data_IF_357890159693
#
_entry.id   IF_357890159693
#
_cell.length_a   1.000
_cell.length_b   1.000
_cell.length_c   1.000
_cell.angle_alpha   90.00
_cell.angle_beta   90.00
_cell.angle_gamma   90.00
#
_symmetry.space_group_name_H-M   'P 1'
#
loop_
_entity.id
_entity.type
_entity.pdbx_description
1 polymer ?
#
# COMPACT_ATOMS: atom_id res chain seq x y z
N UNK A 1 -5.49 -29.26 -22.71
CA UNK A 1 -4.74 -30.25 -22.60
C UNK A 1 -3.84 -30.26 -23.85
N UNK A 2 -2.81 -30.59 -24.62
CA UNK A 2 -2.68 -30.81 -25.62
C UNK A 2 -2.24 -32.21 -25.77
N UNK A 3 -1.65 -32.43 -26.83
CA UNK A 3 -1.13 -33.79 -27.09
C UNK A 3 0.00 -33.49 -27.67
N UNK A 4 0.82 -33.87 -27.64
CA UNK A 4 2.09 -33.57 -28.67
C UNK A 4 2.31 -34.29 -29.77
N UNK A 5 2.14 -34.19 -30.87
CA UNK A 5 2.30 -34.45 -31.93
C UNK A 5 3.48 -35.23 -32.73
N UNK A 6 3.06 -35.36 -33.59
CA UNK A 6 4.65 -36.57 -34.59
C UNK A 6 5.32 -35.29 -34.93
N UNK A 7 6.72 -35.87 -34.43
CA UNK A 7 8.00 -35.74 -34.96
C UNK A 7 8.08 -34.64 -36.49
N UNK A 8 7.41 -35.31 -37.22
CA UNK A 8 7.22 -34.90 -38.44
C UNK A 8 7.13 -33.65 -38.85
N UNK A 9 5.60 -33.35 -38.01
CA UNK A 9 4.66 -32.44 -38.07
C UNK A 9 5.28 -31.21 -37.25
N UNK A 10 5.67 -31.22 -36.01
CA UNK A 10 6.56 -30.40 -35.46
C UNK A 10 7.71 -29.70 -36.01
N UNK A 11 8.63 -30.52 -36.82
CA UNK A 11 9.18 -30.11 -37.85
C UNK A 11 9.17 -29.17 -39.04
N UNK A 12 7.97 -30.03 -39.71
CA UNK A 12 7.64 -29.28 -40.41
C UNK A 12 6.89 -27.90 -40.28
N UNK A 13 6.53 -27.69 -39.10
CA UNK A 13 5.89 -26.43 -38.68
C UNK A 13 7.32 -25.22 -37.65
N UNK A 14 8.17 -25.60 -37.70
CA UNK A 14 9.24 -25.30 -37.32
C UNK A 14 9.83 -25.04 -38.37
N UNK A 15 10.05 -25.81 -39.41
CA UNK A 15 10.94 -24.85 -40.74
C UNK A 15 9.72 -23.64 -41.16
N UNK A 16 8.17 -24.27 -41.54
CA UNK A 16 7.64 -22.62 -41.43
C UNK A 16 7.82 -21.43 -41.06
N UNK A 17 7.63 -21.25 -39.80
CA UNK A 17 8.39 -20.27 -38.88
C UNK A 17 9.95 -19.92 -38.65
N UNK A 18 10.39 -20.47 -39.25
CA UNK A 18 11.88 -20.34 -39.66
C UNK A 18 11.40 -19.50 -41.51
N UNK A 19 11.20 -20.30 -41.75
CA UNK A 19 11.26 -19.40 -43.50
C UNK A 19 10.56 -18.01 -43.58
N UNK A 20 9.51 -18.07 -42.90
CA UNK A 20 8.65 -17.02 -42.42
C UNK A 20 9.39 -15.79 -41.72
N UNK A 21 10.34 -16.23 -40.86
CA UNK A 21 10.72 -15.01 -39.74
C UNK A 21 12.38 -14.67 -40.16
N UNK A 22 13.01 -15.62 -40.66
CA UNK A 22 14.54 -15.83 -41.43
C UNK A 22 14.92 -15.86 -42.38
N UNK A 23 13.65 -16.32 -43.27
CA UNK A 23 14.30 -16.54 -44.65
C UNK A 23 14.85 -17.69 -45.09
N UNK A 24 15.82 -17.95 -44.46
CA UNK A 24 17.64 -19.03 -44.24
C UNK A 24 17.39 -19.71 -43.31
N UNK A 25 18.06 -20.86 -43.21
CA UNK A 25 18.40 -21.84 -42.31
C UNK A 25 19.70 -21.65 -41.77
N UNK A 26 20.40 -20.82 -42.73
CA UNK A 26 21.45 -19.69 -42.30
C UNK A 26 21.85 -18.24 -41.10
N UNK A 27 20.40 -17.93 -41.63
CA UNK A 27 20.28 -16.94 -40.82
C UNK A 27 19.71 -17.33 -39.13
N UNK A 28 18.89 -18.03 -39.40
CA UNK A 28 18.19 -18.73 -37.95
C UNK A 28 19.52 -19.31 -37.21
N UNK A 29 20.60 -19.81 -37.75
CA UNK A 29 21.33 -20.72 -37.09
C UNK A 29 22.64 -19.09 -36.67
N UNK A 30 22.58 -18.48 -36.99
CA UNK A 30 23.47 -17.58 -36.21
C UNK A 30 22.79 -16.80 -35.09
N UNK A 31 21.16 -16.66 -35.34
CA UNK A 31 20.44 -15.90 -33.83
C UNK A 31 20.61 -17.28 -32.78
N UNK A 32 20.52 -18.02 -32.77
CA UNK A 32 20.33 -19.60 -32.63
C UNK A 32 21.78 -19.43 -31.40
N UNK A 33 22.95 -19.33 -32.18
CA UNK A 33 24.33 -19.09 -31.13
C UNK A 33 24.63 -18.10 -30.62
N UNK A 34 23.90 -16.88 -31.08
CA UNK A 34 24.07 -15.48 -30.35
C UNK A 34 22.88 -15.81 -29.09
N UNK A 35 21.88 -16.17 -29.22
CA UNK A 35 20.98 -16.25 -28.27
C UNK A 35 21.51 -17.55 -27.34
N UNK A 36 22.25 -18.65 -27.68
CA UNK A 36 22.56 -19.56 -26.89
C UNK A 36 24.05 -19.49 -25.93
N UNK A 37 24.48 -18.69 -26.47
CA UNK A 37 26.13 -18.12 -26.07
C UNK A 37 26.05 -16.63 -25.43
N UNK A 38 24.98 -16.21 -25.61
CA UNK A 38 24.98 -14.73 -24.64
C UNK A 38 25.92 -13.80 -25.53
N UNK A 39 26.51 -13.84 -26.98
CA UNK A 39 27.49 -13.65 -27.45
C UNK A 39 26.61 -12.31 -28.99
N UNK A 40 27.17 -10.82 -29.07
CA UNK A 40 26.57 -10.25 -29.88
C UNK A 40 27.14 -10.17 -31.60
N UNK A 41 28.82 -10.92 -31.14
CA UNK A 41 29.40 -10.86 -32.10
C UNK A 41 29.54 -11.98 -33.64
N UNK A 42 29.58 -11.95 -34.57
CA UNK A 42 29.64 -13.35 -35.76
C UNK A 42 30.08 -14.48 -35.46
N UNK A 43 28.86 -15.29 -35.04
CA UNK A 43 29.70 -16.75 -34.74
C UNK A 43 30.69 -17.40 -35.88
N UNK A 44 31.51 -18.48 -35.56
CA UNK A 44 32.67 -18.84 -36.72
C UNK A 44 31.55 -19.84 -37.62
N UNK A 45 31.95 -19.80 -38.63
CA UNK A 45 31.33 -20.31 -39.89
C UNK A 45 31.30 -21.87 -39.53
N UNK A 46 32.24 -22.49 -39.23
CA UNK A 46 32.13 -23.89 -38.64
C UNK A 46 30.95 -23.97 -37.63
N UNK A 47 30.69 -23.12 -37.09
CA UNK A 47 29.87 -23.30 -35.65
C UNK A 47 28.33 -23.03 -36.15
N UNK A 48 28.49 -22.34 -37.09
CA UNK A 48 27.01 -22.02 -37.90
C UNK A 48 26.39 -22.76 -39.06
N UNK A 49 27.70 -23.67 -39.30
CA UNK A 49 27.35 -24.51 -40.40
C UNK A 49 26.80 -25.98 -39.63
N UNK A 50 27.19 -25.97 -38.19
CA UNK A 50 27.11 -26.89 -37.31
C UNK A 50 25.38 -27.31 -37.13
N UNK A 51 25.75 -26.05 -36.46
CA UNK A 51 24.14 -25.56 -36.02
C UNK A 51 22.68 -25.03 -36.95
N UNK A 52 23.31 -24.71 -38.05
CA UNK A 52 22.39 -25.19 -39.52
C UNK A 52 22.13 -26.59 -39.66
N UNK A 53 22.93 -27.25 -39.47
CA UNK A 53 23.03 -29.04 -39.89
C UNK A 53 21.89 -29.74 -38.53
N UNK A 54 22.23 -29.22 -37.68
CA UNK A 54 21.24 -29.05 -36.38
C UNK A 54 19.67 -28.96 -36.49
N UNK A 55 19.44 -27.83 -36.96
CA UNK A 55 18.56 -27.21 -37.57
C UNK A 55 17.54 -27.78 -38.87
N UNK A 56 18.30 -28.19 -39.79
CA UNK A 56 18.07 -29.24 -41.07
C UNK A 56 17.32 -30.77 -40.52
N UNK A 57 18.29 -31.13 -39.43
CA UNK A 57 18.14 -32.64 -39.06
C UNK A 57 16.51 -32.57 -38.22
N UNK A 58 16.45 -31.06 -37.60
CA UNK A 58 15.20 -31.07 -36.07
C UNK A 58 13.85 -30.92 -37.67
N UNK A 59 14.05 -30.29 -39.02
CA UNK A 59 13.10 -30.37 -39.94
C UNK A 59 12.56 -31.48 -40.75
N UNK A 60 13.34 -32.50 -40.49
CA UNK A 60 13.37 -34.00 -41.52
C UNK A 60 12.78 -34.56 -40.11
N UNK A 61 11.98 -35.58 -41.19
CA UNK A 61 10.79 -37.15 -40.61
C UNK A 61 11.94 -37.44 -39.41
N UNK A 62 11.52 -38.24 -38.21
CA UNK A 62 11.99 -39.04 -37.46
C UNK A 62 12.86 -38.58 -36.25
N UNK A 63 13.32 -37.46 -36.40
CA UNK A 63 14.40 -36.94 -35.16
C UNK A 63 13.40 -36.28 -34.38
N UNK A 64 13.60 -36.39 -32.86
CA UNK A 64 12.63 -35.63 -32.08
C UNK A 64 13.33 -34.61 -31.48
N UNK A 65 12.59 -33.55 -31.39
CA UNK A 65 13.40 -32.08 -30.46
C UNK A 65 13.96 -32.21 -29.73
N UNK A 66 15.34 -31.66 -29.03
CA UNK A 66 16.01 -31.97 -27.60
C UNK A 66 15.37 -30.62 -26.77
N UNK A 67 14.60 -31.35 -25.29
CA UNK A 67 14.82 -30.76 -24.66
C UNK A 67 15.10 -29.34 -24.49
N UNK A 68 16.47 -29.11 -24.38
CA UNK A 68 17.30 -28.01 -24.31
C UNK A 68 17.45 -27.11 -25.72
N UNK A 69 16.97 -27.39 -27.08
CA UNK A 69 16.21 -26.87 -27.89
C UNK A 69 15.07 -25.71 -27.70
N UNK A 70 14.11 -26.36 -26.76
CA UNK A 70 13.09 -25.27 -26.62
C UNK A 70 12.40 -24.11 -26.33
N UNK A 71 13.43 -23.69 -25.23
CA UNK A 71 13.45 -22.46 -25.13
C UNK A 71 13.90 -21.52 -26.34
N UNK A 72 15.11 -22.03 -26.79
CA UNK A 72 15.82 -21.49 -27.75
C UNK A 72 15.05 -20.95 -29.00
N UNK A 73 14.12 -22.15 -29.34
CA UNK A 73 13.24 -22.01 -30.38
C UNK A 73 12.21 -21.07 -30.22
N UNK A 74 11.53 -21.23 -28.97
CA UNK A 74 10.21 -20.21 -28.60
C UNK A 74 10.52 -19.25 -28.53
N UNK A 75 11.70 -18.50 -28.24
CA UNK A 75 12.36 -17.45 -28.22
C UNK A 75 12.32 -16.71 -29.32
N UNK A 76 12.78 -17.53 -29.99
CA UNK A 76 13.59 -17.11 -31.43
C UNK A 76 12.52 -17.42 -32.40
N UNK A 77 11.60 -18.48 -32.26
CA UNK A 77 10.13 -18.22 -33.06
C UNK A 77 8.88 -17.51 -33.11
N UNK A 78 9.29 -16.53 -31.58
CA UNK A 78 8.12 -15.92 -30.64
C UNK A 78 6.90 -16.88 -30.83
N UNK A 79 6.94 -18.31 -30.20
CA UNK A 79 5.56 -19.02 -30.36
C UNK A 79 5.79 -19.90 -28.65
N UNK A 80 4.87 -20.08 -28.20
CA UNK A 80 5.10 -21.06 -26.91
C UNK A 80 5.87 -22.37 -27.38
N UNK A 81 6.60 -23.36 -26.36
CA UNK A 81 6.73 -24.51 -26.51
C UNK A 81 5.44 -25.02 -27.22
N UNK A 82 4.26 -24.69 -26.38
CA UNK A 82 3.20 -25.58 -26.30
C UNK A 82 2.88 -25.83 -27.82
N UNK A 83 2.99 -24.52 -28.52
CA UNK A 83 2.52 -24.07 -29.82
C UNK A 83 3.34 -25.18 -30.90
N UNK A 84 5.08 -25.12 -30.76
CA UNK A 84 5.63 -26.11 -31.08
C UNK A 84 5.61 -27.44 -30.87
N UNK A 85 5.33 -28.08 -30.04
CA UNK A 85 4.77 -29.33 -29.51
C UNK A 85 3.43 -29.57 -30.27
N UNK A 86 2.90 -28.95 -30.47
CA UNK A 86 1.41 -29.14 -31.00
C UNK A 86 1.15 -29.12 -32.50
N UNK A 87 2.75 -28.99 -33.21
CA UNK A 87 2.86 -28.18 -34.58
C UNK A 87 1.62 -26.83 -34.93
N UNK A 88 1.06 -26.33 -34.12
CA UNK A 88 0.75 -24.82 -34.39
C UNK A 88 -0.92 -25.10 -34.52
N UNK A 89 -1.32 -26.30 -33.93
CA UNK A 89 -2.66 -26.28 -33.19
C UNK A 89 -3.08 -25.83 -32.43
N UNK A 90 -2.17 -25.59 -31.13
CA UNK A 90 -2.53 -24.48 -30.05
C UNK A 90 -1.84 -23.63 -30.33
N UNK A 91 -2.52 -22.10 -30.44
CA UNK A 91 -2.31 -20.58 -31.06
C UNK A 91 -2.17 -20.37 -29.37
N UNK A 92 -1.25 -20.53 -28.78
CA UNK A 92 -0.76 -19.89 -27.40
C UNK A 92 0.11 -19.36 -27.45
N UNK A 93 0.29 -17.70 -26.67
CA UNK A 93 1.22 -16.86 -26.62
C UNK A 93 2.51 -17.62 -26.43
N UNK A 94 3.75 -16.70 -26.92
CA UNK A 94 5.13 -16.83 -26.83
C UNK A 94 5.40 -16.46 -24.95
N UNK A 95 6.15 -16.69 -24.78
CA UNK A 95 7.08 -16.74 -23.12
C UNK A 95 7.82 -15.18 -23.27
N UNK A 96 8.07 -14.79 -24.76
CA UNK A 96 8.41 -13.40 -25.47
C UNK A 96 7.16 -12.35 -25.80
N UNK A 97 6.43 -12.63 -25.13
CA UNK A 97 4.81 -11.50 -25.37
C UNK A 97 5.24 -10.70 -23.89
N UNK A 98 5.50 -9.30 -24.25
CA UNK A 98 5.52 -8.85 -22.80
C UNK A 98 3.85 -8.89 -22.10
N UNK A 99 3.76 -9.28 -21.25
CA UNK A 99 2.70 -9.72 -20.00
C UNK A 99 2.50 -8.96 -18.76
N UNK A 100 1.85 -8.55 -18.11
CA UNK A 100 1.55 -8.03 -16.79
C UNK A 100 2.48 -9.22 -15.93
N UNK A 101 2.58 -10.38 -16.27
CA UNK A 101 3.59 -11.06 -15.37
C UNK A 101 5.01 -10.58 -15.09
N UNK A 102 5.48 -10.47 -16.61
CA UNK A 102 6.88 -10.66 -16.62
C UNK A 102 7.26 -8.75 -16.78
N UNK A 103 6.04 -8.00 -17.35
CA UNK A 103 6.41 -6.44 -16.95
C UNK A 103 6.32 -6.36 -15.38
N UNK A 104 5.51 -6.82 -14.65
CA UNK A 104 5.63 -6.88 -13.13
C UNK A 104 6.65 -7.30 -12.69
N UNK A 105 7.44 -8.50 -12.98
CA UNK A 105 8.92 -9.15 -12.93
C UNK A 105 10.04 -8.26 -13.11
N UNK A 106 9.94 -7.62 -13.95
CA UNK A 106 11.04 -6.60 -14.49
C UNK A 106 11.36 -5.27 -13.66
N UNK A 107 13.02 -5.14 -13.33
CA UNK A 107 12.88 -3.70 -13.09
C UNK A 107 13.55 -2.74 -13.52
N UNK A 108 13.37 -2.65 -14.87
CA UNK A 108 13.37 -1.94 -16.40
C UNK A 108 12.43 -0.70 -16.15
N UNK A 109 12.84 0.52 -16.25
CA UNK A 109 11.74 1.64 -16.56
C UNK A 109 11.31 1.45 -17.67
N UNK A 110 12.37 1.49 -18.86
CA UNK A 110 11.99 1.36 -20.01
C UNK A 110 11.05 0.54 -20.61
N UNK A 111 11.17 -0.91 -20.19
CA UNK A 111 9.79 -2.10 -20.17
C UNK A 111 9.12 -1.78 -19.63
N UNK A 112 8.86 -0.75 -18.25
CA UNK A 112 7.48 -0.49 -17.64
C UNK A 112 7.23 0.61 -18.57
N UNK A 113 7.77 1.86 -18.89
CA UNK A 113 7.32 2.94 -19.87
C UNK A 113 6.59 2.54 -21.07
N UNK A 114 7.51 1.56 -21.75
CA UNK A 114 6.96 0.49 -23.12
C UNK A 114 5.62 -0.11 -22.87
N UNK A 115 5.20 -0.77 -21.87
CA UNK A 115 4.13 -1.27 -21.68
C UNK A 115 3.11 -0.43 -21.12
N UNK A 116 3.43 0.65 -20.36
CA UNK A 116 2.31 1.74 -20.61
C UNK A 116 1.74 1.97 -21.81
N UNK A 117 2.88 2.66 -22.57
CA UNK A 117 2.40 3.47 -23.79
C UNK A 117 1.75 2.47 -24.84
N UNK A 118 1.93 0.96 -24.76
CA UNK A 118 1.21 0.50 -25.62
C UNK A 118 -0.22 1.00 -26.40
N UNK A 119 -0.28 1.11 -27.58
CA UNK A 119 -1.83 1.44 -27.97
C UNK A 119 -2.92 0.67 -27.72
N UNK A 120 -2.87 -1.29 -27.34
CA UNK A 120 -3.81 -1.61 -27.09
C UNK A 120 -3.96 -1.47 -25.28
N UNK A 121 -3.15 -0.70 -24.74
CA UNK A 121 -3.77 -0.54 -22.75
C UNK A 121 -3.86 -1.80 -22.28
N UNK A 122 -3.14 -3.05 -22.42
CA UNK A 122 -3.33 -3.70 -21.98
C UNK A 122 -3.21 -3.79 -19.91
N UNK A 123 -2.08 -2.88 -19.61
CA UNK A 123 -1.36 -2.66 -18.22
C UNK A 123 -2.42 -3.45 -17.39
N UNK A 124 -3.73 -2.33 -17.24
CA UNK A 124 -4.47 -2.60 -16.03
C UNK A 124 -5.78 -3.58 -16.58
N UNK A 125 -5.44 -4.24 -17.74
CA UNK A 125 -6.12 -5.36 -17.84
C UNK A 125 -5.81 -6.62 -17.36
N UNK A 126 -7.37 -7.19 -16.66
CA UNK A 126 -6.77 -8.57 -15.65
C UNK A 126 -6.87 -9.91 -16.98
N UNK A 127 -5.48 -10.75 -17.01
CA UNK A 127 -5.05 -11.74 -17.69
C UNK A 127 -5.83 -12.76 -17.66
N UNK A 128 -5.94 -14.23 -18.16
CA UNK A 128 -6.64 -15.17 -17.79
C UNK A 128 -6.26 -16.01 -16.57
N UNK A 129 -5.75 -15.21 -15.67
CA UNK A 129 -5.43 -15.61 -13.94
C UNK A 129 -6.40 -14.54 -13.10
N UNK A 130 -7.01 -13.41 -13.95
CA UNK A 130 -7.55 -12.50 -13.24
C UNK A 130 -6.84 -11.13 -12.78
N UNK A 131 -5.50 -11.35 -13.10
CA UNK A 131 -4.65 -10.39 -12.15
C UNK A 131 -3.80 -9.43 -13.43
N UNK A 132 -3.74 -8.12 -12.79
CA UNK A 132 -3.06 -6.88 -13.92
C UNK A 132 -1.54 -7.10 -13.04
N UNK A 133 -0.85 -5.90 -13.75
CA UNK A 133 0.06 -5.94 -13.38
C UNK A 133 0.36 -5.02 -11.97
N UNK A 134 -0.35 -4.72 -11.37
CA UNK A 134 -0.30 -4.36 -9.92
C UNK A 134 -0.76 -5.45 -9.03
N UNK A 135 -0.98 -5.96 -9.52
CA UNK A 135 -1.24 -7.52 -8.89
C UNK A 135 -0.09 -8.06 -8.63
N UNK A 136 0.75 -8.50 -9.66
CA UNK A 136 1.65 -9.62 -9.68
C UNK A 136 2.79 -8.05 -8.76
N UNK A 137 2.99 -7.09 -9.12
CA UNK A 137 4.14 -6.23 -8.89
C UNK A 137 4.05 -6.85 -7.59
N UNK A 138 2.70 -6.34 -6.72
CA UNK A 138 2.64 -6.28 -5.23
C UNK A 138 3.22 -7.79 -5.27
N UNK A 139 2.21 -9.29 -5.69
CA UNK A 139 2.74 -10.48 -5.40
C UNK A 139 4.09 -10.70 -5.84
N UNK A 140 5.02 -9.84 -6.30
CA UNK A 140 6.76 -10.31 -6.21
C UNK A 140 7.76 -9.28 -5.28
N UNK A 141 7.08 -8.31 -4.71
CA UNK A 141 7.57 -7.45 -3.77
C UNK A 141 8.26 -6.06 -4.71
N UNK A 142 8.07 -6.02 -6.40
CA UNK A 142 8.36 -4.92 -7.13
C UNK A 142 8.19 -3.35 -6.87
N UNK A 143 8.66 -3.31 -5.71
CA UNK A 143 8.43 -1.92 -5.04
C UNK A 143 8.87 -0.65 -6.14
N UNK A 144 9.55 -1.17 -7.01
CA UNK A 144 10.12 0.10 -7.72
C UNK A 144 9.28 0.35 -9.09
N UNK A 145 8.59 -0.86 -9.33
CA UNK A 145 7.30 -0.56 -10.21
C UNK A 145 6.21 0.16 -9.96
N UNK A 146 5.75 -0.21 -8.67
CA UNK A 146 4.83 0.56 -7.78
C UNK A 146 5.06 1.89 -7.37
N UNK A 147 6.47 2.29 -7.08
CA UNK A 147 6.62 3.71 -6.79
C UNK A 147 6.87 4.51 -8.18
N UNK A 148 7.34 4.09 -9.37
CA UNK A 148 7.01 4.09 -10.22
C UNK A 148 5.69 4.53 -11.17
N UNK A 149 4.37 4.24 -10.75
CA UNK A 149 3.24 3.90 -11.16
C UNK A 149 2.73 5.30 -10.36
N UNK A 150 3.27 5.51 -8.98
CA UNK A 150 2.40 6.85 -8.35
C UNK A 150 3.52 7.52 -8.53
N UNK A 151 4.69 7.61 -8.81
CA UNK A 151 5.48 9.31 -9.06
C UNK A 151 5.05 9.71 -10.32
N UNK A 152 4.65 8.64 -11.45
CA UNK A 152 4.15 9.48 -12.63
C UNK A 152 2.50 9.50 -12.89
N UNK A 153 1.81 9.88 -11.59
CA UNK A 153 0.66 10.09 -11.31
C UNK A 153 -0.26 8.80 -11.68
N UNK A 154 0.54 7.47 -12.53
CA UNK A 154 -0.45 6.20 -12.62
C UNK A 154 -1.59 6.10 -12.06
N UNK A 155 -1.17 6.03 -11.11
CA UNK A 155 -2.33 5.62 -9.84
C UNK A 155 -2.02 6.39 -8.55
N UNK A 156 -2.80 6.48 -7.90
CA UNK A 156 -2.90 6.78 -6.71
C UNK A 156 -3.79 6.16 -5.70
N UNK A 157 -3.42 6.15 -4.39
CA UNK A 157 -3.94 5.46 -3.04
C UNK A 157 -4.91 6.45 -2.19
N UNK A 158 -4.65 7.09 -2.43
CA UNK A 158 -6.42 8.88 -1.43
C UNK A 158 -6.67 9.22 -3.00
N UNK A 159 -8.55 9.08 -2.49
CA UNK A 159 -9.64 10.00 -3.77
C UNK A 159 -9.05 11.42 -2.87
N UNK A 160 -9.27 12.05 -3.95
CA UNK A 160 -8.91 13.83 -3.21
C UNK A 160 -9.89 14.56 -2.68
N UNK A 161 -11.39 13.93 -2.76
CA UNK A 161 -12.66 14.10 -2.84
C UNK A 161 -12.60 13.70 -0.88
N UNK A 162 -12.35 14.37 0.06
CA UNK A 162 -12.36 13.66 1.65
C UNK A 162 -13.70 13.37 2.08
N UNK A 163 -14.58 14.43 1.02
CA UNK A 163 -16.09 14.20 1.35
C UNK A 163 -16.37 12.37 1.14
N UNK A 164 -16.04 11.65 0.48
CA UNK A 164 -15.79 10.44 -0.12
C UNK A 164 -15.22 9.56 0.51
N UNK A 165 -14.70 9.60 1.76
CA UNK A 165 -13.95 8.62 2.99
C UNK A 165 -15.06 7.96 3.59
N UNK A 166 -16.21 7.79 3.20
CA UNK A 166 -17.38 6.46 3.38
C UNK A 166 -16.69 5.42 3.65
N UNK A 167 -15.92 4.88 4.75
CA UNK A 167 -15.38 3.68 4.65
C UNK A 167 -14.32 3.11 3.95
N UNK A 168 -13.25 4.37 3.15
CA UNK A 168 -12.41 3.67 2.37
C UNK A 168 -11.60 5.17 2.26
N UNK A 169 -10.23 5.18 1.86
CA UNK A 169 -9.67 5.79 1.32
C UNK A 169 -9.89 6.60 0.16
N UNK A 170 -9.96 5.27 -0.93
CA UNK A 170 -10.52 5.58 -2.50
C UNK A 170 -9.21 5.63 -2.97
N UNK A 171 -8.91 4.52 -3.95
CA UNK A 171 -7.68 4.51 -4.90
C UNK A 171 -7.72 4.22 -6.25
N UNK A 172 -7.21 4.76 -7.18
CA UNK A 172 -7.72 4.74 -8.61
C UNK A 172 -6.21 4.78 -9.46
N UNK A 173 -6.94 4.96 -10.52
CA UNK A 173 -5.69 4.90 -11.73
C UNK A 173 -6.15 6.32 -12.99
N UNK A 174 -5.16 6.62 -13.65
CA UNK A 174 -5.28 7.49 -14.56
C UNK A 174 -5.50 6.99 -16.13
N UNK A 175 -5.03 5.65 -15.86
CA UNK A 175 -4.41 4.81 -17.11
C UNK A 175 -5.51 4.47 -17.60
N UNK A 176 -6.06 5.52 -19.07
CA UNK A 176 -6.74 4.79 -19.73
C UNK A 176 -6.75 3.50 -20.18
N UNK A 177 -8.25 2.82 -19.80
CA UNK A 177 -7.84 1.36 -20.28
C UNK A 177 -8.71 0.78 -21.44
N UNK A 178 -8.98 -0.31 -22.14
CA UNK A 178 -9.39 -1.06 -23.14
C UNK A 178 -10.83 -0.66 -22.48
N UNK A 179 -11.70 -0.87 -22.80
CA UNK A 179 -12.85 -0.55 -22.38
C UNK A 179 -13.21 -2.16 -22.76
N UNK A 180 -13.75 -2.72 -21.24
CA UNK A 180 -15.00 -4.01 -21.28
C UNK A 180 -15.78 -3.64 -22.22
N UNK A 181 -16.12 -4.68 -22.85
CA UNK A 181 -17.64 -4.95 -23.58
C UNK A 181 -19.03 -4.75 -22.80
N UNK A 182 -18.95 -4.69 -21.40
CA UNK A 182 -19.92 -4.24 -20.48
C UNK A 182 -19.47 -3.58 -19.55
N UNK A 183 -18.64 -3.47 -18.14
CA UNK A 183 -18.47 -2.66 -17.74
C UNK A 183 -17.18 -2.54 -16.84
N UNK A 184 -16.56 -1.71 -15.94
CA UNK A 184 -15.05 -1.51 -15.90
C UNK A 184 -15.11 -1.70 -14.09
N UNK A 185 -14.91 -2.85 -13.68
CA UNK A 185 -15.09 -3.39 -12.15
C UNK A 185 -13.45 -3.06 -11.65
N UNK A 186 -12.32 -2.66 -12.31
CA UNK A 186 -11.22 -2.50 -11.44
C UNK A 186 -11.31 -1.19 -10.77
N UNK A 187 -12.35 0.37 -11.49
CA UNK A 187 -12.25 1.40 -10.56
C UNK A 187 -12.93 1.02 -9.68
N UNK A 188 -13.90 0.52 -9.71
CA UNK A 188 -14.78 0.26 -7.98
C UNK A 188 -14.03 -0.77 -7.27
N UNK A 189 -13.52 -1.58 -7.74
CA UNK A 189 -12.74 -2.74 -6.84
C UNK A 189 -11.75 -1.90 -5.82
N UNK A 190 -11.06 -0.41 -7.01
CA UNK A 190 -10.02 0.28 -6.46
C UNK A 190 -10.26 1.28 -5.47
N UNK A 191 -11.55 1.82 -5.69
CA UNK A 191 -12.65 2.52 -4.70
C UNK A 191 -12.51 1.79 -3.55
N UNK A 192 -13.65 0.65 -3.41
CA UNK A 192 -14.05 0.17 -2.52
C UNK A 192 -13.29 -0.68 -1.49
N UNK A 193 -11.97 -0.93 -2.08
CA UNK A 193 -11.49 -1.86 -1.32
C UNK A 193 -10.01 -1.18 -1.07
N UNK A 194 -9.61 -0.86 0.46
CA UNK A 194 -8.21 -0.64 0.40
C UNK A 194 -7.18 -1.54 0.57
N UNK A 195 -7.40 -2.84 0.17
CA UNK A 195 -6.24 -3.71 -0.08
C UNK A 195 -5.02 -3.33 -0.91
N UNK A 196 -5.01 -2.49 -1.97
CA UNK A 196 -4.14 -2.04 -2.53
C UNK A 196 -3.68 -0.80 -1.83
N UNK A 197 -3.45 0.11 -1.19
CA UNK A 197 -2.77 0.68 -0.41
C UNK A 197 -2.86 0.32 0.79
N UNK A 198 -3.31 -0.55 1.26
CA UNK A 198 -2.57 -1.20 2.36
C UNK A 198 -1.07 -2.67 1.99
N UNK A 199 -1.08 -3.10 0.82
CA UNK A 199 -0.24 -3.51 0.44
C UNK A 199 0.58 -3.26 -0.45
N UNK A 200 0.32 -1.66 -0.87
CA UNK A 200 1.58 -0.88 -1.01
C UNK A 200 2.47 0.08 0.44
N UNK A 201 1.54 0.39 1.38
CA UNK A 201 2.12 0.68 2.56
C UNK A 201 2.93 -0.59 3.45
N UNK A 202 2.50 -1.99 3.09
CA UNK A 202 3.81 -3.11 3.41
C UNK A 202 4.84 -2.80 2.63
N UNK A 203 5.18 -2.20 1.64
CA UNK A 203 6.31 -2.43 0.94
C UNK A 203 6.87 -1.32 1.18
N UNK A 204 6.50 -0.08 1.15
CA UNK A 204 6.79 0.67 1.89
C UNK A 204 7.51 1.00 3.32
N UNK A 205 6.84 0.00 3.79
CA UNK A 205 7.56 -0.23 5.69
C UNK A 205 8.52 -0.99 5.02
N UNK A 206 8.76 -2.06 4.31
CA UNK A 206 9.94 -2.93 4.25
C UNK A 206 10.99 -2.05 3.37
N UNK A 207 10.71 -1.04 2.31
CA UNK A 207 11.87 -0.29 1.94
C UNK A 207 12.06 1.30 2.50
N UNK A 208 11.57 1.87 3.96
CA UNK A 208 11.54 2.81 4.69
C UNK A 208 10.99 4.25 3.56
N UNK A 209 9.94 4.16 3.06
CA UNK A 209 10.29 4.81 1.97
C UNK A 209 8.48 5.68 2.85
N UNK A 210 9.05 6.97 3.84
CA UNK A 210 8.20 7.42 4.98
C UNK A 210 7.66 8.42 3.48
N UNK A 211 7.86 9.29 2.41
CA UNK A 211 6.97 9.94 1.28
C UNK A 211 5.77 9.15 1.04
N UNK A 212 6.17 7.85 0.74
CA UNK A 212 4.78 6.82 0.20
C UNK A 212 3.59 6.56 1.18
N UNK A 213 4.02 6.04 2.78
CA UNK A 213 4.04 5.91 3.95
C UNK A 213 3.13 7.19 4.59
N UNK A 214 3.50 8.74 4.44
CA UNK A 214 2.58 9.96 4.06
C UNK A 214 1.67 9.94 3.27
N UNK A 215 1.96 10.27 1.95
CA UNK A 215 1.13 9.88 1.11
C UNK A 215 -0.10 8.83 0.86
N UNK A 216 0.42 7.79 1.41
CA UNK A 216 -0.88 6.92 1.71
C UNK A 216 -1.17 6.95 2.85
N UNK A 217 -1.42 7.64 4.10
CA UNK A 217 -1.89 8.01 4.81
C UNK A 217 -1.75 6.79 5.77
N UNK A 218 -0.48 6.31 6.24
CA UNK A 218 -0.37 5.21 6.74
C UNK A 218 -0.52 4.90 8.20
N UNK A 219 -0.68 6.26 8.75
CA UNK A 219 -0.57 6.26 9.99
C UNK A 219 -2.40 6.83 10.39
N UNK A 220 -3.11 6.92 9.36
CA UNK A 220 -4.57 6.86 9.68
C UNK A 220 -5.91 6.28 9.13
N UNK A 221 -6.83 6.48 9.74
CA UNK A 221 -7.78 5.86 8.97
C UNK A 221 -9.15 6.63 8.75
N UNK A 222 -9.88 5.98 7.85
CA UNK A 222 -11.30 6.92 7.54
C UNK A 222 -11.67 7.65 8.15
N UNK A 223 -12.19 7.12 9.64
CA UNK A 223 -13.08 7.52 10.34
C UNK A 223 -12.23 8.81 11.36
N UNK A 224 -11.44 9.00 11.43
CA UNK A 224 -10.80 10.37 11.92
C UNK A 224 -11.12 11.63 11.01
N UNK A 225 -11.29 11.31 9.48
CA UNK A 225 -11.98 12.77 9.00
C UNK A 225 -13.72 12.88 9.60
N UNK A 226 -14.22 11.70 10.03
CA UNK A 226 -15.37 12.40 10.79
C UNK A 226 -15.61 13.14 11.68
N UNK A 227 -14.51 13.29 12.58
CA UNK A 227 -14.33 13.48 14.00
C UNK A 227 -14.58 15.11 14.18
N UNK A 228 -14.98 16.14 15.35
CA UNK A 228 -15.72 17.11 15.06
C UNK A 228 -15.66 17.49 16.68
N UNK A 229 -15.40 18.77 16.68
CA UNK A 229 -15.54 19.61 18.31
C UNK A 229 -17.00 19.63 18.85
N UNK A 230 -17.76 20.10 17.73
CA UNK A 230 -19.15 20.01 18.08
C UNK A 230 -20.28 18.90 18.57
N UNK A 231 -20.12 17.37 17.96
CA UNK A 231 -20.64 16.86 17.94
C UNK A 231 -20.01 15.35 18.26
N UNK A 232 -20.43 15.01 19.51
CA UNK A 232 -20.01 13.64 20.23
C UNK A 232 -20.34 12.31 19.35
N UNK A 233 -19.39 12.56 18.37
CA UNK A 233 -19.19 11.44 17.25
C UNK A 233 -18.26 10.60 17.38
N UNK A 234 -18.72 9.26 18.25
CA UNK A 234 -18.35 8.02 18.53
C UNK A 234 -17.49 7.47 17.05
N UNK A 235 -16.27 7.85 16.81
CA UNK A 235 -15.22 7.30 15.85
C UNK A 235 -15.62 5.68 16.04
N UNK A 236 -15.93 4.87 14.41
CA UNK A 236 -15.75 3.83 14.57
C UNK A 236 -14.37 2.98 14.20
N UNK A 237 -13.55 3.08 15.18
CA UNK A 237 -11.73 2.97 15.09
C UNK A 237 -11.65 1.30 14.80
N UNK A 238 -12.51 0.86 15.28
CA UNK A 238 -12.60 -0.47 15.40
C UNK A 238 -12.81 -1.54 13.84
N UNK A 239 -13.85 -0.73 13.34
CA UNK A 239 -13.52 -1.12 11.85
C UNK A 239 -12.72 -1.40 11.05
N UNK A 240 -11.77 -0.52 11.09
CA UNK A 240 -10.48 -0.24 10.44
C UNK A 240 -9.50 -1.21 11.11
N UNK A 241 -9.58 -1.93 12.24
CA UNK A 241 -8.44 -2.71 12.68
C UNK A 241 -8.17 -3.47 11.92
N UNK A 242 -7.08 -3.79 11.38
CA UNK A 242 -6.57 -4.55 10.48
C UNK A 242 -4.86 -5.67 11.64
N UNK A 243 -5.26 -6.81 12.24
CA UNK A 243 -4.29 -7.73 12.69
C UNK A 243 -3.05 -7.83 12.05
N UNK A 244 -3.34 -7.97 10.90
CA UNK A 244 -2.13 -8.50 9.62
C UNK A 244 -1.25 -7.14 9.59
N UNK A 245 -2.05 -5.86 8.91
CA UNK A 245 -0.90 -4.34 9.21
C UNK A 245 -0.35 -3.83 10.40
N UNK A 246 -1.29 -4.32 11.39
CA UNK A 246 -0.72 -4.27 12.83
C UNK A 246 0.71 -5.19 12.98
N UNK A 247 0.59 -6.41 12.78
CA UNK A 247 1.87 -7.35 12.80
C UNK A 247 3.26 -7.01 11.77
N UNK A 248 2.93 -6.66 10.93
CA UNK A 248 3.79 -5.83 9.72
C UNK A 248 4.57 -4.71 10.35
N UNK A 249 3.46 -3.97 10.73
CA UNK A 249 4.27 -2.30 11.25
C UNK A 249 5.03 -3.19 12.25
N UNK A 250 4.23 -3.95 13.50
CA UNK A 250 5.34 -4.21 14.70
C UNK A 250 6.41 -4.88 14.50
N UNK A 251 6.72 -5.56 13.63
CA UNK A 251 8.11 -6.59 12.89
C UNK A 251 9.10 -5.27 11.67
N UNK A 252 8.50 -4.38 11.34
CA UNK A 252 9.18 -3.29 10.61
C UNK A 252 10.67 -2.70 11.66
N UNK A 253 11.44 -1.83 10.76
CA UNK A 253 12.40 -1.15 11.22
C UNK A 253 12.25 -0.39 13.04
N UNK A 254 13.12 0.04 13.83
CA UNK A 254 12.87 0.76 14.87
C UNK A 254 12.29 2.35 14.67
N UNK A 255 13.39 2.72 13.55
CA UNK A 255 12.92 4.18 13.09
C UNK A 255 11.46 4.14 12.03
N UNK A 256 11.10 2.92 11.93
CA UNK A 256 9.03 3.07 11.34
C UNK A 256 8.57 2.85 12.69
N UNK A 257 9.23 2.08 13.51
CA UNK A 257 8.11 2.32 14.90
C UNK A 257 8.12 3.54 15.71
N UNK A 258 9.56 4.59 15.50
CA UNK A 258 9.39 5.36 15.21
C UNK A 258 8.81 6.68 15.07
N UNK A 259 8.30 6.53 13.55
CA UNK A 259 7.84 7.22 12.63
C UNK A 259 5.92 6.97 13.07
N UNK A 260 5.20 5.72 13.38
CA UNK A 260 4.61 5.27 13.73
C UNK A 260 4.33 5.92 15.22
N UNK A 261 4.90 6.17 15.94
CA UNK A 261 4.91 6.73 17.40
C UNK A 261 4.90 8.26 17.52
N UNK A 262 4.87 8.98 16.00
CA UNK A 262 5.16 10.18 16.20
C UNK A 262 3.49 10.60 15.85
N UNK A 263 3.61 12.37 16.07
CA UNK A 263 2.26 13.18 15.75
C UNK A 263 1.83 13.25 14.44
N UNK A 264 0.84 13.23 14.25
CA UNK A 264 0.56 14.06 12.84
C UNK A 264 -0.77 14.94 12.95
N UNK A 265 -0.89 15.40 11.52
CA UNK A 265 -2.07 16.53 11.31
C UNK A 265 -2.73 16.47 10.90
N UNK A 266 -4.27 16.62 10.85
CA UNK A 266 -4.98 16.44 9.80
C UNK A 266 -6.34 17.55 9.61
N UNK A 267 -6.71 17.51 8.68
CA UNK A 267 -8.14 18.47 8.79
C UNK A 267 -9.13 17.47 8.26
N UNK A 268 -10.27 17.55 8.99
CA UNK A 268 -11.56 16.64 9.10
C UNK A 268 -12.40 17.21 8.04
N UNK A 269 -13.82 16.34 7.78
CA UNK A 269 -14.38 16.88 6.81
C UNK A 269 -15.81 17.92 7.31
N UNK A 270 -15.46 17.94 8.30
CA UNK A 270 -16.07 19.12 9.32
C UNK A 270 -15.00 20.64 9.31
N UNK A 271 -13.95 20.56 8.95
CA UNK A 271 -12.97 21.78 8.91
C UNK A 271 -12.06 21.60 10.47
N UNK A 272 -12.18 20.70 11.09
CA UNK A 272 -11.64 20.86 12.44
C UNK A 272 -9.81 20.49 12.19
N UNK A 273 -8.51 20.76 12.59
CA UNK A 273 -7.61 20.80 13.01
C UNK A 273 -7.38 20.08 13.77
N UNK A 274 -6.72 18.74 13.68
CA UNK A 274 -6.63 17.82 14.35
C UNK A 274 -5.39 16.99 14.66
N UNK A 275 -4.65 17.52 15.80
CA UNK A 275 -2.98 16.92 16.08
C UNK A 275 -3.58 15.21 16.77
N UNK A 276 -2.95 14.56 15.97
CA UNK A 276 -3.18 12.85 16.48
C UNK A 276 -1.77 11.99 16.49
N UNK A 277 -2.04 11.15 17.11
CA UNK A 277 -1.27 9.96 17.12
C UNK A 277 -1.75 8.20 16.04
N UNK A 278 -0.93 7.87 16.14
CA UNK A 278 -1.56 6.58 15.10
C UNK A 278 -2.61 6.08 16.11
N UNK A 279 -3.89 5.33 16.10
CA UNK A 279 -4.83 5.26 16.30
C UNK A 279 -4.91 3.89 17.27
N UNK A 280 -3.60 2.98 16.97
CA UNK A 280 -3.73 1.68 17.45
C UNK A 280 -2.00 2.14 18.35
N UNK A 281 -1.44 3.09 18.36
CA UNK A 281 -0.40 3.70 18.84
C UNK A 281 -0.37 2.16 20.19
N UNK A 282 -1.04 2.71 21.57
CA UNK A 282 -0.93 1.83 22.21
C UNK A 282 -0.85 0.55 22.59
N UNK A 283 -1.38 -0.50 21.27
CA UNK A 283 -0.95 -1.62 20.99
C UNK A 283 0.28 -1.97 20.54
N UNK A 284 0.16 -1.16 19.42
CA UNK A 284 1.55 -1.09 18.63
C UNK A 284 2.62 -0.94 20.19
N UNK A 285 2.93 -0.15 20.73
CA UNK A 285 3.93 0.01 21.88
C UNK A 285 3.38 -1.41 22.96
N UNK A 286 2.25 -2.13 23.02
CA UNK A 286 2.52 -3.41 23.81
C UNK A 286 3.22 -4.36 23.07
N UNK A 287 3.03 -4.37 21.09
CA UNK A 287 3.30 -5.45 20.75
C UNK A 287 4.90 -5.24 20.98
N UNK A 288 5.59 -3.99 20.75
CA UNK A 288 6.71 -3.54 20.75
C UNK A 288 8.01 -4.12 22.04
N UNK A 289 6.94 -3.95 23.66
CA UNK A 289 7.61 -4.29 24.69
C UNK A 289 7.64 -5.68 24.99
N UNK A 290 6.56 -6.45 23.99
CA UNK A 290 7.06 -7.98 24.08
C UNK A 290 8.09 -8.50 23.25
N UNK A 291 8.38 -7.88 21.87
CA UNK A 291 9.43 -7.94 21.47
C UNK A 291 10.98 -7.56 21.81
N UNK A 292 10.80 -6.94 22.75
CA UNK A 292 12.09 -6.29 23.53
C UNK A 292 12.78 -5.22 21.91
N UNK A 293 12.01 -4.54 21.54
CA UNK A 293 12.02 -3.29 20.49
C UNK A 293 12.87 -2.32 21.40
N UNK A 294 14.29 -1.82 20.85
CA UNK A 294 14.66 -0.65 21.07
C UNK A 294 14.05 0.94 20.85
N UNK A 295 13.10 0.42 19.85
CA UNK A 295 12.15 1.97 19.64
C UNK A 295 11.09 2.03 21.12
N UNK A 296 11.20 0.92 21.64
CA UNK A 296 9.91 1.15 23.08
C UNK A 296 10.05 2.21 23.78
N UNK A 297 11.12 3.01 24.68
CA UNK A 297 11.50 4.24 25.23
C UNK A 297 10.73 5.23 24.56
N UNK A 298 11.29 5.34 23.41
CA UNK A 298 11.20 6.39 22.22
C UNK A 298 9.80 6.80 21.95
N UNK A 299 8.88 5.41 21.57
CA UNK A 299 7.70 5.32 21.76
C UNK A 299 6.79 5.99 22.83
N UNK A 300 7.47 5.64 24.22
CA UNK A 300 6.55 6.13 25.11
C UNK A 300 6.33 7.40 25.59
N UNK A 301 8.09 8.10 25.06
CA UNK A 301 8.20 9.15 25.57
C UNK A 301 7.46 10.32 24.56
N UNK A 302 6.84 9.48 22.88
CA UNK A 302 6.20 10.49 22.19
C UNK A 302 4.72 10.21 22.64
N UNK A 303 4.03 8.74 23.02
CA UNK A 303 2.68 8.83 23.58
C UNK A 303 2.53 9.61 24.67
N UNK A 304 3.78 10.04 25.72
CA UNK A 304 3.41 10.57 26.99
C UNK A 304 3.36 12.40 26.57
N UNK A 305 4.26 12.52 25.73
CA UNK A 305 4.35 14.31 25.13
C UNK A 305 2.87 14.38 24.55
N UNK A 306 2.50 13.17 23.85
CA UNK A 306 1.22 13.89 23.11
C UNK A 306 0.44 14.32 24.78
N UNK A 307 0.10 13.11 25.21
CA UNK A 307 -0.97 12.97 26.58
C UNK A 307 -1.08 14.01 26.95
N UNK A 308 0.80 14.86 27.38
CA UNK A 308 0.64 15.82 27.95
C UNK A 308 0.25 17.08 26.88
N UNK A 309 0.30 17.12 25.72
CA UNK A 309 -0.17 18.21 24.94
C UNK A 309 -1.52 18.31 24.50
N UNK A 310 -2.24 17.14 25.28
CA UNK A 310 -3.62 16.90 24.75
C UNK A 310 -4.13 18.03 26.21
N UNK A 311 -3.12 17.31 27.66
CA UNK A 311 -4.06 18.21 28.56
C UNK A 311 -3.86 19.15 29.14
N UNK A 312 -2.67 19.70 28.41
CA UNK A 312 -2.27 21.16 28.80
C UNK A 312 -3.48 22.28 27.75
N UNK A 313 -4.12 21.49 26.42
CA UNK A 313 -4.70 22.30 25.28
C UNK A 313 -6.17 22.29 25.91
N UNK A 314 -7.04 21.04 26.72
CA UNK A 314 -8.05 20.69 27.27
C UNK A 314 -7.97 22.07 28.48
N UNK A 315 -7.12 22.21 29.51
CA UNK A 315 -7.02 23.54 30.22
C UNK A 315 -7.19 24.73 29.57
N UNK A 316 -6.69 24.76 28.38
CA UNK A 316 -6.55 26.25 27.61
C UNK A 316 -8.20 26.09 27.34
N UNK A 317 -8.63 25.31 26.39
CA UNK A 317 -10.14 25.26 25.97
C UNK A 317 -11.10 25.64 27.80
N UNK A 318 -10.58 25.09 28.27
CA UNK A 318 -11.37 25.34 29.86
C UNK A 318 -11.42 26.60 30.53
N UNK A 319 -10.61 27.08 30.33
CA UNK A 319 -10.50 28.34 30.36
C UNK A 319 -10.95 29.05 29.45
N UNK A 320 -11.32 28.65 28.13
CA UNK A 320 -11.54 30.01 27.28
C UNK A 320 -13.09 29.86 27.02
N UNK A 321 -13.70 28.65 27.76
CA UNK A 321 -15.35 27.94 28.47
C UNK A 321 -15.53 29.35 29.20
N UNK A 322 -14.68 29.07 30.50
CA UNK A 322 -15.23 29.26 31.77
C UNK A 322 -14.86 31.51 31.21
N UNK A 323 -14.46 31.90 30.61
CA UNK A 323 -14.53 33.09 29.87
C UNK A 323 -15.80 33.78 29.29
N UNK A 324 -16.48 32.45 28.69
CA UNK A 324 -17.72 32.16 27.99
C UNK A 324 -19.19 32.71 28.86
N UNK A 325 -19.04 32.32 30.25
CA UNK A 325 -20.03 32.71 31.26
C UNK A 325 -19.65 34.18 31.98
N UNK A 326 -18.24 35.00 31.32
CA UNK A 326 -18.37 36.16 32.29
C UNK A 326 -19.43 37.06 32.69
N UNK A 327 -20.45 36.87 31.54
CA UNK A 327 -21.87 38.44 31.17
C UNK A 327 -22.89 37.61 32.14
N UNK A 328 -22.64 36.20 32.26
CA UNK A 328 -23.70 35.99 33.47
C UNK A 328 -22.88 34.79 35.08
N UNK A 329 -22.41 35.22 35.18
CA UNK A 329 -21.52 34.84 36.25
C UNK A 329 -21.60 35.05 37.73
N UNK A 330 -22.42 36.53 37.72
CA UNK A 330 -23.36 36.61 39.02
C UNK A 330 -24.56 35.69 38.99
N UNK A 331 -24.97 35.57 38.72
CA UNK A 331 -26.02 34.10 38.46
C UNK A 331 -26.24 33.16 38.66
N UNK A 332 -24.51 32.50 38.92
CA UNK A 332 -24.83 30.93 38.52
C UNK A 332 -23.50 31.00 40.03
N UNK A 333 -24.09 29.88 40.78
CA UNK A 333 -22.66 29.01 41.67
C UNK A 333 -21.51 28.68 41.04
N UNK A 334 -20.48 27.97 41.69
CA UNK A 334 -19.27 27.66 40.99
C UNK A 334 -19.57 26.09 40.46
N UNK A 335 -20.42 25.50 40.82
CA UNK A 335 -21.19 24.10 40.66
C UNK A 335 -21.71 24.34 39.21
N UNK A 336 -22.69 24.70 39.40
CA UNK A 336 -23.39 25.19 37.66
C UNK A 336 -22.69 25.94 36.52
N UNK A 337 -21.70 26.71 37.19
CA UNK A 337 -20.23 26.86 36.09
C UNK A 337 -19.85 25.76 35.87
N UNK A 338 -19.39 25.14 36.69
CA UNK A 338 -18.08 23.95 36.49
C UNK A 338 -19.16 22.85 35.07
N UNK A 339 -20.37 22.49 35.45
CA UNK A 339 -21.35 21.94 35.14
C UNK A 339 -21.56 22.07 33.38
N UNK A 340 -21.66 23.54 33.36
CA UNK A 340 -21.70 24.73 32.24
C UNK A 340 -20.55 24.46 31.48
N UNK A 341 -19.48 24.66 31.80
CA UNK A 341 -17.86 24.23 31.60
C UNK A 341 -17.72 22.95 30.95
N UNK A 342 -17.67 21.79 31.33
CA UNK A 342 -17.48 20.93 31.18
C UNK A 342 -18.66 19.97 30.51
N UNK A 343 -19.83 20.88 30.00
CA UNK A 343 -20.81 19.77 29.71
C UNK A 343 -20.34 19.37 28.09
N UNK A 344 -19.48 19.90 27.78
CA UNK A 344 -18.59 20.08 26.18
C UNK A 344 -17.71 19.11 25.72
N UNK A 345 -17.38 18.83 27.45
CA UNK A 345 -16.20 17.68 27.50
C UNK A 345 -16.52 15.94 27.44
N UNK A 346 -15.72 15.46 26.25
CA UNK A 346 -16.67 14.11 26.51
C UNK A 346 -14.86 13.15 26.00
N UNK A 347 -14.66 12.12 26.42
CA UNK A 347 -14.39 11.03 26.59
C UNK A 347 -14.24 9.84 26.10
N UNK A 348 -13.98 9.37 24.82
CA UNK A 348 -14.71 8.21 24.25
C UNK A 348 -13.33 7.02 24.51
N UNK A 349 -13.84 6.46 26.00
CA UNK A 349 -13.05 4.84 26.39
C UNK A 349 -12.77 3.78 25.07
N UNK A 350 -13.62 3.86 24.54
CA UNK A 350 -14.05 2.64 23.13
C UNK A 350 -13.01 3.15 22.34
N UNK A 351 -12.23 4.43 22.32
CA UNK A 351 -11.45 4.95 20.61
C UNK A 351 -10.28 5.15 21.59
N UNK A 352 -10.63 5.29 22.85
CA UNK A 352 -9.38 6.26 23.43
C UNK A 352 -9.01 7.72 22.89
N UNK A 353 -9.86 8.50 22.54
CA UNK A 353 -10.04 9.73 22.10
C UNK A 353 -10.85 10.75 23.22
N UNK A 354 -10.43 12.08 23.19
CA UNK A 354 -11.12 12.93 23.69
C UNK A 354 -11.37 14.16 22.58
N UNK A 355 -12.91 14.93 22.60
CA UNK A 355 -12.91 16.31 22.85
C UNK A 355 -13.32 17.22 23.38
N UNK A 356 -13.29 18.55 22.93
CA UNK A 356 -14.10 19.84 24.00
C UNK A 356 -13.69 20.77 23.55
N UNK A 357 -14.71 22.01 23.54
CA UNK A 357 -15.00 23.40 22.93
C UNK A 357 -15.34 24.04 24.07
N UNK A 358 -15.17 25.44 23.75
CA UNK A 358 -15.32 26.64 24.80
C UNK A 358 -16.36 26.79 24.67
N UNK A 359 -17.81 26.47 24.06
CA UNK A 359 -18.93 26.36 23.67
C UNK A 359 -19.40 28.01 22.21
N UNK A 360 -19.95 28.04 21.37
CA UNK A 360 -20.37 28.81 20.98
C UNK A 360 -20.86 30.43 21.07
N UNK A 361 -20.64 30.72 22.17
CA UNK A 361 -21.03 32.30 22.98
C UNK A 361 -19.94 32.72 23.07
N UNK A 362 -18.52 31.97 22.84
CA UNK A 362 -17.01 33.03 22.90
C UNK A 362 -17.06 33.34 21.89
N UNK A 363 -16.98 34.91 22.25
CA UNK A 363 -16.91 36.18 21.22
C UNK A 363 -15.60 36.43 20.76
N UNK A 364 -15.65 35.78 18.99
CA UNK A 364 -15.02 35.62 18.26
C UNK A 364 -13.79 34.36 18.71
N UNK A 365 -13.34 33.75 19.99
CA UNK A 365 -12.49 33.11 20.44
C UNK A 365 -12.66 31.45 20.45
N UNK A 366 -13.24 31.05 19.43
CA UNK A 366 -13.86 29.72 20.05
C UNK A 366 -12.36 28.83 19.43
N UNK A 367 -12.57 27.73 20.43
CA UNK A 367 -10.97 27.03 20.77
C UNK A 367 -11.93 25.52 20.82
N UNK A 368 -11.38 24.68 19.73
CA UNK A 368 -11.94 23.07 20.14
C UNK A 368 -11.03 22.37 19.92
N UNK A 369 -10.66 20.91 20.63
CA UNK A 369 -10.44 19.97 20.60
C UNK A 369 -10.67 18.53 19.87
N UNK A 370 -10.08 17.92 19.20
CA UNK A 370 -10.55 16.27 19.30
C UNK A 370 -9.13 15.71 18.98
N UNK A 371 -8.67 14.69 19.53
CA UNK A 371 -7.77 14.12 19.74
C UNK A 371 -7.57 12.70 20.45
N UNK A 372 -6.40 11.57 19.49
CA UNK A 372 -6.47 10.61 20.65
C UNK A 372 -6.04 10.96 21.75
N UNK A 373 -5.59 9.87 22.68
CA UNK A 373 -5.13 9.64 24.32
C UNK A 373 -4.39 8.24 24.12
N UNK A 374 -3.25 8.39 24.19
CA UNK A 374 -2.53 7.08 24.24
C UNK A 374 -2.68 6.54 25.59
N UNK A 375 -2.63 5.06 25.75
CA UNK A 375 -2.97 3.98 26.64
C UNK A 375 -2.53 2.93 26.49
N UNK A 376 -1.40 2.38 27.42
CA UNK A 376 -0.68 0.92 27.21
C UNK A 376 -0.75 0.25 28.10
N UNK A 377 -0.82 -1.11 27.87
CA UNK A 377 -1.58 -2.25 28.57
C UNK A 377 -0.67 -3.61 29.23
N UNK A 378 0.61 -3.56 28.20
CA UNK A 378 1.77 -3.82 28.59
C UNK A 378 2.30 -3.55 30.00
N UNK A 379 3.24 -4.82 30.62
CA UNK A 379 3.73 -4.66 31.60
C UNK A 379 5.73 -4.43 31.28
N UNK A 380 6.32 -4.24 31.68
CA UNK A 380 7.88 -4.35 31.87
C UNK A 380 8.28 -4.57 32.67
N UNK A 381 9.67 -5.68 32.86
CA UNK A 381 10.74 -5.92 33.95
C UNK A 381 12.05 -4.98 33.80
N UNK A 382 11.95 -3.86 33.34
CA UNK A 382 12.56 -3.43 32.78
C UNK A 382 11.71 -1.86 33.96
N UNK A 383 13.29 -1.24 34.54
CA UNK A 383 12.68 -0.58 35.46
C UNK A 383 12.34 0.95 35.00
N UNK A 384 13.20 1.18 33.35
CA UNK A 384 13.17 2.49 32.92
C UNK A 384 11.77 2.78 32.25
N UNK A 385 11.81 1.26 31.19
CA UNK A 385 10.38 1.46 30.61
C UNK A 385 9.31 1.25 31.47
N UNK A 386 9.05 0.68 32.55
CA UNK A 386 7.99 0.77 33.34
C UNK A 386 7.80 1.97 34.41
N UNK A 387 8.53 2.67 34.31
CA UNK A 387 8.52 4.03 34.43
C UNK A 387 8.26 4.77 33.51
N UNK A 388 8.11 4.54 32.11
CA UNK A 388 7.50 5.56 31.29
C UNK A 388 6.23 4.75 31.11
N UNK A 389 5.97 4.12 31.36
CA UNK A 389 4.28 3.25 31.00
C UNK A 389 3.29 3.91 32.11
N UNK A 390 4.46 3.85 33.68
CA UNK A 390 3.52 4.79 34.62
C UNK A 390 2.95 5.81 34.17
N UNK A 391 4.41 6.33 33.66
CA UNK A 391 3.73 8.22 33.26
C UNK A 391 2.97 8.21 32.10
N UNK A 392 2.61 7.46 31.19
CA UNK A 392 1.79 7.69 30.21
C UNK A 392 0.43 7.28 30.88
N UNK A 393 0.63 6.08 31.12
CA UNK A 393 -1.25 5.82 31.86
C UNK A 393 -1.50 6.52 33.06
N UNK A 394 -0.48 7.46 33.65
CA UNK A 394 -0.99 8.59 34.55
C UNK A 394 -1.43 9.88 33.86
N UNK A 395 -1.17 10.21 32.80
CA UNK A 395 -1.46 11.13 31.51
C UNK A 395 -2.26 10.61 31.19
N UNK A 396 -2.95 9.50 30.73
CA UNK A 396 -4.01 9.40 29.93
C UNK A 396 -5.06 9.49 31.19
N UNK A 397 -5.03 8.68 32.92
CA UNK A 397 -6.10 8.93 33.62
C UNK A 397 -6.32 10.49 34.01
N UNK A 398 -5.58 11.13 33.50
CA UNK A 398 -5.68 12.76 34.04
C UNK A 398 -6.14 13.31 32.38
N UNK A 399 -6.13 13.06 31.38
CA UNK A 399 -6.69 12.86 30.68
C UNK A 399 -9.03 12.57 30.67
N UNK A 400 -8.61 11.14 30.65
CA UNK A 400 -9.79 10.75 31.30
C UNK A 400 -10.81 11.41 32.30
N UNK A 401 -10.41 11.62 33.10
CA UNK A 401 -10.97 11.81 34.37
C UNK A 401 -10.78 13.21 34.34
N UNK A 402 -10.69 14.36 32.78
CA UNK A 402 -10.15 16.12 33.05
C UNK A 402 -11.52 16.53 34.10
N UNK A 403 -10.89 17.74 34.79
CA UNK A 403 -11.54 18.35 35.40
C UNK A 403 -11.17 19.14 35.69
N UNK A 404 -11.85 20.83 35.13
CA UNK A 404 -10.81 22.11 34.34
C UNK A 404 -10.60 22.75 35.84
N UNK A 405 -11.33 22.72 37.15
CA UNK A 405 -11.27 23.20 38.34
C UNK A 405 -11.65 22.45 39.09
N UNK A 406 -11.10 21.91 40.65
CA UNK A 406 -11.78 21.18 41.27
C UNK A 406 -12.76 21.92 42.39
N UNK A 407 -14.06 22.07 42.69
CA UNK A 407 -15.21 22.82 43.46
C UNK A 407 -15.07 22.51 44.65
#
# INVERSE_FOLDING_TARGET
MYRTEESSKIGEYIGKLIARKYGADRQFAIEYIKLRDGIDEEPASDEIQRVANKICQMKKIGKGIQINDLPILSELLEVSVDSILSAGKVAKPAPTRTTNYSVAFSKDKKVWQEYIDRPDRLILNEDEYGKNVIDYAIGFGNYGLIKYLIDNDYIYLIDEDQQKYWGTFGSGTTIERRPPFEYDLLEYKMKQNDSLRTSIIALALENKDYEILDEAKAREIPSLYEASYFYGTALDVKKYYNQQFMDQVARASDEVLVYFSSEFEIETNRKALCRLTFPYLGKLIDMAIKADRKATATMLKNALKHNQDVLKELKKIGKAAEDSFSSIRQYMDEKSLMEGIMQDYHFYEENDTVCFHSGINSAGNFQGLFSTVVRVSASSKDEYIKSLLDDVNRSYNQVKNFVYKEV
#
